data_IF_970503668637
#
_entry.id   IF_970503668637
#
_cell.length_a   1.000
_cell.length_b   1.000
_cell.length_c   1.000
_cell.angle_alpha   90.00
_cell.angle_beta   90.00
_cell.angle_gamma   90.00
#
_symmetry.space_group_name_H-M   'P 1'
#
loop_
_entity.id
_entity.type
_entity.pdbx_description
1 polymer ?
#
# COMPACT_ATOMS: atom_id res chain seq x y z
N UNK A 1 -40.74 33.46 40.75
CA UNK A 1 -40.21 31.93 40.06
C UNK A 1 -39.51 32.36 38.86
N UNK A 2 -38.57 32.68 38.41
CA UNK A 2 -37.75 33.43 37.48
C UNK A 2 -37.27 32.28 36.46
N UNK A 3 -37.55 32.05 35.94
CA UNK A 3 -36.66 30.96 34.43
C UNK A 3 -35.41 31.65 34.01
N UNK A 4 -34.10 31.29 34.48
CA UNK A 4 -32.87 31.18 33.38
C UNK A 4 -33.21 30.78 32.56
N UNK A 5 -32.96 31.22 32.01
CA UNK A 5 -32.62 30.49 30.44
C UNK A 5 -30.85 30.84 29.72
N UNK A 6 -30.54 29.84 29.92
CA UNK A 6 -28.85 29.06 29.60
C UNK A 6 -28.69 29.45 28.18
N UNK A 7 -28.43 30.48 27.73
CA UNK A 7 -27.87 30.87 26.15
C UNK A 7 -26.44 29.74 25.99
N UNK A 8 -26.50 28.98 25.20
CA UNK A 8 -25.15 27.87 24.04
C UNK A 8 -24.56 29.25 23.31
N UNK A 9 -23.24 29.31 23.63
CA UNK A 9 -22.78 30.02 22.52
C UNK A 9 -21.80 29.14 21.53
N UNK A 10 -22.74 29.86 20.48
CA UNK A 10 -22.54 29.53 19.09
C UNK A 10 -21.20 29.47 18.64
N UNK A 11 -20.08 29.00 18.53
CA UNK A 11 -19.02 28.77 17.80
C UNK A 11 -18.91 28.35 16.31
N UNK A 12 -18.91 29.99 15.52
CA UNK A 12 -19.35 29.83 14.36
C UNK A 12 -18.66 31.09 13.88
N UNK A 13 -16.98 31.29 14.54
CA UNK A 13 -16.11 31.55 14.11
C UNK A 13 -14.17 31.12 14.26
N UNK A 14 -14.84 30.02 13.66
CA UNK A 14 -13.28 29.85 13.48
C UNK A 14 -12.85 28.87 12.04
N UNK A 15 -13.70 28.84 10.83
CA UNK A 15 -13.30 28.11 9.85
C UNK A 15 -13.49 29.31 8.54
N UNK A 16 -13.22 30.43 8.30
CA UNK A 16 -13.05 31.63 7.25
C UNK A 16 -11.86 31.83 6.91
N UNK A 17 -10.57 31.12 7.19
CA UNK A 17 -9.94 31.16 6.59
C UNK A 17 -8.85 30.22 5.74
N UNK A 18 -9.62 29.58 5.02
CA UNK A 18 -9.19 28.14 4.35
C UNK A 18 -10.07 28.08 2.83
N UNK A 19 -10.43 29.21 2.51
CA UNK A 19 -10.99 29.43 0.97
C UNK A 19 -9.83 29.80 0.00
N UNK A 20 -8.75 28.90 0.37
CA UNK A 20 -7.81 29.17 -1.13
C UNK A 20 -7.35 27.44 -1.70
N UNK A 21 -8.02 27.41 -2.51
CA UNK A 21 -7.34 25.53 -3.13
C UNK A 21 -6.08 26.00 -3.50
N UNK A 22 -5.22 25.15 -2.71
CA UNK A 22 -3.51 25.36 -3.31
C UNK A 22 -3.53 24.50 -4.46
N UNK A 23 -3.39 25.30 -5.61
CA UNK A 23 -3.03 24.24 -7.08
C UNK A 23 -2.04 23.33 -6.79
N UNK A 24 -2.39 21.87 -7.59
CA UNK A 24 -1.48 20.76 -7.45
C UNK A 24 -0.40 20.69 -7.38
N UNK A 25 0.13 21.63 -8.34
CA UNK A 25 1.73 22.20 -8.62
C UNK A 25 2.59 22.36 -7.35
N UNK A 26 1.48 23.51 -6.18
CA UNK A 26 2.31 24.11 -4.95
C UNK A 26 2.31 23.01 -4.03
N UNK A 27 1.24 22.09 -3.80
CA UNK A 27 1.50 20.60 -2.65
C UNK A 27 2.85 19.92 -3.36
N UNK A 28 3.05 19.69 -4.43
CA UNK A 28 4.56 18.76 -4.89
C UNK A 28 5.79 19.55 -4.43
N UNK A 29 5.56 21.54 -4.59
CA UNK A 29 6.24 21.99 -4.09
C UNK A 29 6.60 22.30 -2.82
N UNK A 30 5.69 21.85 -1.85
CA UNK A 30 6.16 22.07 -0.27
C UNK A 30 6.29 20.74 0.47
N UNK A 31 6.01 19.56 -0.53
CA UNK A 31 6.91 18.30 -0.09
C UNK A 31 7.96 17.70 -0.40
N UNK A 32 8.67 18.83 -1.11
CA UNK A 32 10.08 18.83 -2.07
C UNK A 32 10.96 19.39 -1.19
N UNK A 33 10.29 20.39 -0.71
CA UNK A 33 11.17 21.87 0.39
C UNK A 33 11.76 21.72 1.59
N UNK A 34 10.57 20.57 1.94
CA UNK A 34 10.76 19.94 3.77
C UNK A 34 12.07 19.06 4.43
N UNK A 35 12.68 18.42 2.71
CA UNK A 35 13.78 17.56 2.95
C UNK A 35 15.00 18.24 3.27
N UNK A 36 15.43 19.24 2.90
CA UNK A 36 16.66 19.97 2.67
C UNK A 36 17.48 20.29 4.20
N UNK A 37 16.92 19.95 5.41
CA UNK A 37 18.13 20.47 6.57
C UNK A 37 18.00 18.96 7.43
N UNK A 38 19.22 19.06 6.97
CA UNK A 38 20.40 18.46 7.67
C UNK A 38 20.90 16.84 7.37
N UNK A 39 21.48 16.91 6.60
CA UNK A 39 22.88 16.44 6.58
C UNK A 39 24.02 16.10 7.91
N UNK A 40 23.47 15.20 8.59
CA UNK A 40 24.14 15.06 9.32
C UNK A 40 24.92 13.52 8.93
N UNK A 41 26.29 14.10 8.69
CA UNK A 41 27.63 12.85 8.17
C UNK A 41 27.56 11.85 9.62
N UNK A 42 26.85 10.63 9.27
CA UNK A 42 27.52 9.52 10.29
C UNK A 42 28.46 8.78 9.17
N UNK A 43 29.48 9.06 9.23
CA UNK A 43 31.14 8.31 8.67
C UNK A 43 30.63 6.87 9.60
N UNK A 44 30.02 5.73 8.57
CA UNK A 44 29.90 4.62 9.53
C UNK A 44 30.64 3.91 8.01
N UNK A 45 31.84 3.43 7.73
CA UNK A 45 32.16 2.72 6.40
C UNK A 45 31.62 1.24 7.40
N UNK A 46 30.65 0.70 6.73
CA UNK A 46 30.51 -0.52 6.48
C UNK A 46 30.64 -1.03 5.25
N UNK A 47 31.49 -1.62 4.50
CA UNK A 47 31.70 -2.60 3.10
C UNK A 47 29.83 -3.45 3.23
N UNK A 48 29.34 -2.80 3.11
CA UNK A 48 27.60 -4.06 2.78
C UNK A 48 27.81 -3.63 1.58
N UNK A 49 28.67 -5.16 1.18
CA UNK A 49 28.38 -5.31 -0.29
C UNK A 49 26.78 -5.65 -0.19
N UNK A 50 26.12 -5.41 -1.45
CA UNK A 50 24.89 -6.38 -1.83
C UNK A 50 24.36 -7.82 -1.46
N UNK A 51 24.29 -8.18 -0.08
CA UNK A 51 24.28 -8.98 0.33
C UNK A 51 22.66 -9.73 0.12
N UNK A 52 23.34 -10.40 -1.31
CA UNK A 52 22.52 -11.60 -2.00
C UNK A 52 22.29 -12.88 -1.02
N UNK A 53 21.51 -12.98 -0.42
CA UNK A 53 21.85 -14.21 0.66
C UNK A 53 21.79 -15.39 -0.50
N UNK A 54 22.38 -16.67 0.13
CA UNK A 54 23.01 -17.64 -0.41
C UNK A 54 22.24 -18.47 -1.59
N UNK A 55 20.69 -18.07 -1.72
CA UNK A 55 19.58 -18.00 -2.17
C UNK A 55 19.30 -17.09 -3.64
N UNK A 56 20.02 -16.08 -3.58
CA UNK A 56 20.04 -15.15 -4.24
C UNK A 56 18.97 -14.14 -4.37
N UNK A 57 17.92 -13.92 -2.67
CA UNK A 57 17.14 -13.80 -2.55
C UNK A 57 17.66 -11.76 -2.35
N UNK A 58 16.93 -10.77 -2.80
CA UNK A 58 17.13 -9.38 -2.33
C UNK A 58 16.89 -8.84 -1.06
N UNK A 59 17.80 -8.37 0.17
CA UNK A 59 17.57 -8.53 1.41
C UNK A 59 17.12 -7.39 1.49
N UNK A 60 16.05 -7.07 2.16
CA UNK A 60 15.94 -5.44 2.13
C UNK A 60 16.19 -4.57 3.43
N UNK A 61 17.29 -5.30 4.27
CA UNK A 61 18.16 -4.80 5.21
C UNK A 61 17.28 -4.74 6.60
N UNK A 62 17.41 -3.93 7.36
CA UNK A 62 16.94 -3.88 8.83
C UNK A 62 17.05 -2.14 9.03
N UNK A 63 16.29 -1.96 10.40
CA UNK A 63 15.86 -1.12 10.88
C UNK A 63 14.65 0.03 9.92
N UNK A 64 14.61 1.35 9.97
CA UNK A 64 13.83 1.93 9.29
C UNK A 64 13.88 2.16 7.85
N UNK A 65 15.21 1.80 7.41
CA UNK A 65 15.32 1.93 6.07
C UNK A 65 14.89 0.46 5.21
N UNK A 66 15.37 -0.29 5.96
CA UNK A 66 14.91 -2.10 6.39
C UNK A 66 13.16 -2.01 5.61
N UNK A 67 12.27 -1.40 6.62
CA UNK A 67 11.20 -0.97 6.27
C UNK A 67 10.85 -0.32 5.37
N UNK A 68 11.57 1.21 5.09
CA UNK A 68 10.90 1.41 3.61
C UNK A 68 11.63 0.70 2.46
N UNK A 69 12.73 0.03 2.26
CA UNK A 69 12.93 -0.50 1.27
C UNK A 69 11.60 -2.12 1.09
N UNK A 70 11.70 -2.33 2.20
CA UNK A 70 10.60 -3.85 1.83
C UNK A 70 8.82 -2.91 1.82
N UNK A 71 8.41 -2.06 2.04
CA UNK A 71 7.26 -1.32 1.49
C UNK A 71 7.53 -0.81 -0.17
N UNK A 72 8.82 -0.51 -0.41
CA UNK A 72 9.46 0.08 -1.91
C UNK A 72 9.01 -0.87 -2.64
N UNK A 73 9.80 -2.49 -2.16
CA UNK A 73 9.25 -3.78 -2.93
C UNK A 73 8.26 -4.12 -3.20
N UNK A 74 7.24 -3.82 -2.80
CA UNK A 74 5.82 -4.06 -2.63
C UNK A 74 4.90 -3.07 -3.81
N UNK A 75 5.41 -1.80 -3.72
CA UNK A 75 4.99 -0.76 -4.74
C UNK A 75 6.00 -1.12 -6.10
N UNK A 76 6.91 -1.82 -6.71
CA UNK A 76 7.46 -1.83 -7.34
C UNK A 76 6.79 -3.02 -7.66
N UNK A 77 6.46 -4.33 -7.12
CA UNK A 77 4.72 -5.32 -7.63
C UNK A 77 3.98 -4.59 -8.39
N UNK A 78 3.57 -4.04 -7.05
CA UNK A 78 1.97 -3.21 -7.33
C UNK A 78 1.82 -2.51 -8.80
N UNK A 79 3.22 -1.23 -9.08
CA UNK A 79 3.14 -0.49 -9.93
C UNK A 79 3.14 -1.20 -10.98
N UNK A 80 4.36 -2.46 -11.58
CA UNK A 80 4.58 -2.98 -12.50
C UNK A 80 3.30 -4.05 -13.13
N UNK A 81 2.11 -4.39 -11.99
CA UNK A 81 1.20 -4.93 -12.10
C UNK A 81 0.40 -4.32 -12.47
N UNK A 82 0.07 -2.93 -12.40
CA UNK A 82 -1.37 -2.36 -13.01
C UNK A 82 -0.58 -1.72 -13.92
N UNK A 83 0.82 -1.43 -14.42
CA UNK A 83 1.14 -0.91 -15.90
C UNK A 83 1.09 -1.92 -16.70
N UNK A 84 0.98 -3.04 -16.52
CA UNK A 84 0.93 -4.27 -17.19
C UNK A 84 -0.50 -4.13 -17.84
N UNK A 85 -1.59 -3.90 -16.39
CA UNK A 85 -2.57 -4.09 -17.12
C UNK A 85 -2.88 -2.82 -18.20
N UNK A 86 -2.80 -1.89 -17.81
CA UNK A 86 -3.61 -0.60 -18.80
C UNK A 86 -2.78 -0.59 -20.08
N UNK A 87 -1.39 -1.30 -19.89
CA UNK A 87 -0.66 -1.26 -21.06
C UNK A 87 -0.54 -2.52 -21.95
N UNK A 88 -1.66 -3.32 -22.16
CA UNK A 88 -2.46 -4.76 -22.21
C UNK A 88 -2.84 -4.93 -23.90
N UNK A 89 -2.28 -5.33 -24.62
CA UNK A 89 -2.27 -5.63 -26.01
C UNK A 89 -3.70 -5.44 -25.67
N UNK A 90 -4.57 -5.62 -27.39
CA UNK A 90 -5.88 -6.27 -28.00
C UNK A 90 -6.16 -7.53 -27.24
N UNK A 91 -7.37 -7.49 -26.96
CA UNK A 91 -7.61 -8.73 -26.57
C UNK A 91 -7.24 -9.50 -24.86
N UNK A 92 -7.01 -7.95 -24.16
CA UNK A 92 -6.37 -8.30 -22.52
C UNK A 92 -8.09 -7.66 -22.33
N UNK A 93 -8.19 -8.33 -20.58
CA UNK A 93 -9.49 -7.55 -20.14
C UNK A 93 -9.67 -6.16 -20.14
N UNK A 94 -8.39 -5.28 -19.59
CA UNK A 94 -8.37 -3.97 -20.03
C UNK A 94 -8.85 -3.19 -21.24
N UNK A 95 -8.45 -3.87 -22.02
CA UNK A 95 -8.34 -3.52 -23.58
C UNK A 95 -10.22 -3.66 -23.98
N UNK A 96 -10.65 -4.88 -23.16
CA UNK A 96 -11.88 -5.00 -23.76
C UNK A 96 -13.00 -3.52 -22.80
N UNK A 97 -12.24 -3.01 -21.78
CA UNK A 97 -13.16 -2.12 -21.30
C UNK A 97 -13.66 -1.15 -21.74
N UNK A 98 -14.79 -1.04 -21.73
CA UNK A 98 -15.29 0.73 -22.80
C UNK A 98 -14.74 1.73 -22.54
N UNK A 99 -14.04 2.83 -23.13
CA UNK A 99 -13.06 3.38 -22.84
C UNK A 99 -13.74 5.24 -21.78
N UNK A 100 -14.90 5.31 -21.35
CA UNK A 100 -15.53 5.93 -20.54
C UNK A 100 -16.13 4.86 -19.19
N UNK A 101 -16.05 3.30 -19.02
CA UNK A 101 -16.39 3.02 -17.76
C UNK A 101 -15.43 3.26 -16.85
N UNK A 102 -16.21 2.80 -15.67
CA UNK A 102 -15.87 3.79 -14.36
C UNK A 102 -14.42 2.87 -14.00
N UNK A 103 -14.83 1.15 -14.13
CA UNK A 103 -13.87 -0.01 -14.03
C UNK A 103 -12.26 0.11 -14.88
N UNK A 104 -12.77 1.07 -16.36
CA UNK A 104 -10.90 1.34 -16.69
C UNK A 104 -10.59 2.62 -16.32
N UNK A 105 -11.73 3.44 -15.78
CA UNK A 105 -11.19 4.73 -15.54
C UNK A 105 -10.44 3.94 -13.94
N UNK A 106 -11.12 3.32 -12.81
CA UNK A 106 -10.38 2.98 -11.52
C UNK A 106 -9.16 2.35 -11.79
N UNK A 107 -9.19 1.34 -12.96
CA UNK A 107 -7.58 0.39 -12.98
C UNK A 107 -6.80 1.58 -13.44
N UNK A 108 -6.83 2.72 -13.88
CA UNK A 108 -5.96 3.97 -14.61
C UNK A 108 -5.85 4.58 -13.72
N UNK A 109 -6.27 4.77 -12.74
CA UNK A 109 -6.12 5.41 -11.20
C UNK A 109 -5.18 5.05 -10.75
N UNK A 110 -5.74 3.94 -10.40
CA UNK A 110 -4.16 2.44 -9.69
C UNK A 110 -3.33 2.55 -9.98
N UNK A 111 -3.55 2.35 -11.21
CA UNK A 111 -1.53 2.14 -12.09
C UNK A 111 -0.99 3.80 -12.09
N UNK A 112 -2.07 4.84 -11.58
CA UNK A 112 -1.03 6.08 -11.58
C UNK A 112 -0.75 6.29 -9.87
N UNK A 113 -1.55 6.18 -8.98
CA UNK A 113 -1.18 5.91 -7.88
C UNK A 113 -0.20 4.61 -7.25
N UNK A 114 -0.09 3.87 -7.68
CA UNK A 114 1.14 2.62 -7.25
C UNK A 114 2.43 3.33 -7.47
N UNK A 115 2.43 3.65 -9.17
CA UNK A 115 3.29 4.40 -9.58
C UNK A 115 3.88 5.75 -8.82
N UNK A 116 3.06 6.56 -8.16
CA UNK A 116 3.17 7.88 -7.67
C UNK A 116 4.21 6.83 -5.89
N UNK A 117 3.88 5.76 -5.64
CA UNK A 117 3.69 5.33 -4.25
C UNK A 117 5.28 5.13 -4.37
N UNK A 118 5.35 4.04 -5.19
CA UNK A 118 6.55 3.53 -6.01
C UNK A 118 7.96 4.69 -5.93
N UNK A 119 7.51 5.33 -7.16
CA UNK A 119 8.64 6.75 -6.85
C UNK A 119 8.49 7.57 -5.86
N UNK A 120 7.59 7.67 -4.91
CA UNK A 120 8.09 8.51 -3.67
C UNK A 120 8.83 7.44 -2.73
N UNK A 121 9.14 6.11 -2.45
CA UNK A 121 10.39 5.81 -2.34
C UNK A 121 11.33 5.42 -3.05
N UNK A 122 10.90 5.34 -4.01
CA UNK A 122 12.19 5.50 -4.77
C UNK A 122 13.38 6.93 -4.72
N UNK A 123 12.69 8.19 -4.31
CA UNK A 123 13.11 9.30 -4.40
C UNK A 123 13.76 9.52 -2.72
N UNK A 124 12.73 8.37 -1.23
CA UNK A 124 13.16 9.16 -0.19
C UNK A 124 14.01 8.44 0.35
N UNK A 125 14.28 7.04 -0.19
CA UNK A 125 15.73 6.04 0.30
C UNK A 125 16.91 6.62 -0.41
N UNK A 126 17.74 6.54 0.36
CA UNK A 126 19.47 7.13 -0.02
C UNK A 126 19.60 6.09 -1.13
N UNK A 127 19.94 6.48 -1.51
CA UNK A 127 20.66 6.03 -3.12
C UNK A 127 21.64 4.77 -3.03
N UNK A 128 22.33 4.60 -1.40
CA UNK A 128 23.42 3.88 -1.15
C UNK A 128 22.70 2.61 -0.54
N UNK A 129 21.33 2.84 0.19
CA UNK A 129 20.73 1.63 0.70
C UNK A 129 19.26 1.39 0.14
N UNK A 130 19.23 1.48 -0.66
CA UNK A 130 17.76 1.24 -2.16
C UNK A 130 17.99 0.23 -2.29
N UNK A 131 17.57 -0.50 -2.38
CA UNK A 131 17.30 -1.93 -3.30
C UNK A 131 16.89 -1.58 -4.47
N UNK A 132 17.49 -2.51 -5.43
CA UNK A 132 17.61 -2.98 -6.52
C UNK A 132 16.01 -2.33 -7.05
N UNK A 133 15.64 -2.44 -8.70
CA UNK A 133 14.68 -2.68 -9.09
C UNK A 133 14.03 -3.84 -9.51
N UNK A 134 13.10 -4.82 -8.87
CA UNK A 134 12.70 -6.04 -9.40
C UNK A 134 12.53 -6.19 -10.54
N UNK A 135 12.29 -7.85 -10.54
CA UNK A 135 11.97 -8.11 -11.88
C UNK A 135 10.33 -9.17 -11.21
N UNK A 136 9.36 -8.45 -11.86
CA UNK A 136 7.89 -9.48 -11.39
C UNK A 136 7.77 -10.36 -12.47
N UNK A 137 7.18 -11.51 -11.70
CA UNK A 137 6.61 -12.81 -12.87
C UNK A 137 5.09 -12.81 -12.17
N UNK A 138 4.34 -12.82 -13.31
CA UNK A 138 3.02 -12.46 -13.37
C UNK A 138 2.50 -13.73 -14.27
N UNK A 139 3.30 -14.47 -14.57
CA UNK A 139 2.70 -16.14 -14.93
C UNK A 139 1.65 -16.45 -14.44
N UNK A 140 1.09 -16.55 -12.88
CA UNK A 140 -0.12 -17.11 -12.43
C UNK A 140 -1.20 -15.62 -13.10
N UNK A 141 -0.96 -15.23 -13.52
CA UNK A 141 -2.02 -13.82 -14.15
C UNK A 141 -3.13 -14.09 -15.48
N UNK A 142 -3.97 -14.55 -15.23
CA UNK A 142 -4.36 -14.53 -16.63
C UNK A 142 -4.88 -12.75 -16.89
N UNK A 143 -4.38 -11.70 -18.12
CA UNK A 143 -4.56 -10.83 -17.88
C UNK A 143 -5.24 -10.36 -19.57
N UNK A 144 -6.13 -11.98 -19.69
CA UNK A 144 -7.65 -11.50 -20.43
C UNK A 144 -9.04 -11.82 -19.85
N UNK A 145 -9.00 -12.05 -18.58
CA UNK A 145 -10.26 -12.01 -18.14
C UNK A 145 -10.17 -11.56 -16.43
N UNK A 146 -11.23 -10.80 -16.27
CA UNK A 146 -11.34 -9.82 -14.63
C UNK A 146 -11.33 -10.41 -13.71
N UNK A 147 -12.09 -11.73 -13.61
CA UNK A 147 -12.31 -12.68 -12.63
C UNK A 147 -12.11 -13.73 -12.77
N UNK A 148 -11.67 -14.81 -12.18
CA UNK A 148 -11.29 -16.59 -12.45
C UNK A 148 -12.76 -17.30 -12.04
N UNK A 149 -13.04 -18.17 -13.10
CA UNK A 149 -13.89 -18.97 -12.48
C UNK A 149 -13.16 -20.09 -11.55
N UNK A 150 -14.09 -20.75 -11.14
CA UNK A 150 -13.87 -22.22 -10.56
C UNK A 150 -12.82 -23.26 -10.97
N UNK A 151 -13.14 -23.29 -12.06
CA UNK A 151 -11.79 -24.32 -12.67
C UNK A 151 -10.59 -23.76 -13.32
N UNK A 152 -10.55 -22.02 -13.09
CA UNK A 152 -8.87 -21.54 -14.07
C UNK A 152 -8.23 -21.89 -13.04
N UNK A 153 -6.93 -22.14 -13.40
CA UNK A 153 -5.73 -22.04 -12.93
C UNK A 153 -4.89 -20.87 -12.75
N UNK A 154 -5.14 -20.21 -13.14
CA UNK A 154 -4.91 -18.39 -12.75
C UNK A 154 -5.64 -17.80 -12.49
N UNK A 155 -5.05 -16.61 -11.84
CA UNK A 155 -6.16 -15.10 -11.60
C UNK A 155 -6.09 -14.34 -12.50
N UNK A 156 -8.14 -14.03 -12.51
CA UNK A 156 -7.62 -13.05 -13.42
C UNK A 156 -6.98 -11.87 -12.70
N UNK A 157 -7.79 -10.47 -13.44
CA UNK A 157 -6.94 -9.69 -13.05
C UNK A 157 -7.41 -8.95 -12.15
N UNK A 158 -8.69 -8.67 -11.97
CA UNK A 158 -9.41 -8.27 -10.46
C UNK A 158 -8.78 -8.88 -9.03
N UNK A 159 -9.04 -10.88 -9.61
CA UNK A 159 -8.46 -11.57 -8.25
C UNK A 159 -7.00 -11.16 -7.83
N UNK A 160 -5.85 -10.66 -8.91
CA UNK A 160 -4.78 -10.37 -8.50
C UNK A 160 -4.67 -9.06 -7.71
N UNK A 161 -5.76 -7.79 -8.24
CA UNK A 161 -5.83 -6.48 -8.09
C UNK A 161 -6.15 -6.90 -6.39
N UNK A 162 -7.11 -7.73 -5.97
CA UNK A 162 -7.77 -7.68 -5.01
C UNK A 162 -6.44 -8.20 -3.46
N UNK A 163 -5.61 -9.17 -4.30
CA UNK A 163 -4.66 -9.92 -3.82
C UNK A 163 -3.37 -9.35 -3.75
N UNK A 164 -3.18 -8.38 -3.92
CA UNK A 164 -2.17 -7.10 -3.75
C UNK A 164 -2.35 -6.36 -3.14
N UNK A 165 -3.84 -5.72 -3.30
CA UNK A 165 -4.06 -4.26 -2.26
C UNK A 165 -4.56 -4.60 -0.81
N UNK A 166 -4.96 -5.93 -0.93
CA UNK A 166 -5.44 -6.40 0.17
C UNK A 166 -3.82 -6.98 1.27
N UNK A 167 -3.05 -7.44 0.63
CA UNK A 167 -1.25 -7.52 1.01
C UNK A 167 -0.90 -6.32 1.34
N UNK A 168 -1.20 -4.96 0.42
CA UNK A 168 -0.60 -3.79 0.89
C UNK A 168 -0.61 -3.58 1.66
N UNK A 169 -2.05 -3.29 2.05
CA UNK A 169 -3.09 -2.87 3.36
C UNK A 169 -1.92 -3.47 4.83
N UNK A 170 -2.70 -4.82 4.75
CA UNK A 170 -1.94 -5.70 5.47
C UNK A 170 -0.56 -5.59 6.32
N UNK A 171 0.39 -5.50 5.30
CA UNK A 171 2.01 -5.46 5.28
C UNK A 171 1.85 -4.24 6.05
N UNK A 172 1.73 -2.92 5.38
CA UNK A 172 2.25 -1.83 5.71
C UNK A 172 1.45 -1.57 7.33
N UNK A 173 0.05 -1.80 7.77
CA UNK A 173 -0.28 -1.86 9.02
C UNK A 173 0.46 -3.22 10.19
N UNK A 174 1.13 -4.01 9.58
CA UNK A 174 2.16 -5.00 10.43
C UNK A 174 3.55 -4.48 10.74
N UNK A 175 4.27 -3.62 9.21
CA UNK A 175 5.34 -2.84 9.27
C UNK A 175 5.91 -1.77 9.87
N UNK A 176 4.45 -1.34 10.48
CA UNK A 176 4.31 -0.08 11.19
C UNK A 176 4.99 -0.03 12.47
N UNK A 177 4.93 -0.96 13.01
CA UNK A 177 5.69 -1.10 14.05
C UNK A 177 7.58 -1.31 14.41
N UNK A 178 8.06 -1.63 13.73
CA UNK A 178 9.36 -1.71 13.21
C UNK A 178 10.28 -0.30 12.93
N UNK A 179 8.85 0.86 12.37
CA UNK A 179 9.47 2.32 12.17
C UNK A 179 9.46 3.02 13.69
N UNK A 180 10.53 3.54 13.98
CA UNK A 180 11.37 4.08 14.98
C UNK A 180 10.88 5.85 14.74
N UNK A 181 11.33 6.03 13.29
CA UNK A 181 11.40 7.83 13.01
C UNK A 181 9.62 7.93 12.92
N UNK A 182 9.47 8.87 13.46
CA UNK A 182 7.79 9.21 13.76
C UNK A 182 7.56 9.83 11.97
N UNK A 183 8.31 10.86 11.34
CA UNK A 183 8.36 10.92 10.17
C UNK A 183 7.54 10.03 9.14
N UNK A 184 8.88 8.47 9.32
CA UNK A 184 8.18 7.72 8.36
C UNK A 184 6.75 6.68 8.83
N UNK A 185 6.45 7.40 9.95
CA UNK A 185 5.36 5.99 10.65
C UNK A 185 4.45 7.22 10.13
N UNK A 186 4.50 8.16 10.17
CA UNK A 186 3.17 10.00 9.31
C UNK A 186 3.32 9.31 8.25
N UNK A 187 4.22 8.88 7.01
CA UNK A 187 4.20 8.69 5.55
C UNK A 187 3.89 7.44 5.48
N UNK A 188 3.80 6.61 6.17
CA UNK A 188 3.50 4.74 6.32
C UNK A 188 2.00 4.86 6.37
N UNK A 189 1.54 5.91 7.09
CA UNK A 189 0.03 5.48 7.56
C UNK A 189 -0.82 6.52 6.99
N UNK A 190 -0.03 8.01 5.86
CA UNK A 190 -0.82 8.15 4.73
C UNK A 190 -0.99 7.09 3.55
N UNK A 191 -0.09 6.45 3.43
CA UNK A 191 -0.02 5.86 2.45
C UNK A 191 -1.15 4.18 2.62
N UNK A 192 -0.90 3.83 3.97
CA UNK A 192 -1.96 2.93 4.05
C UNK A 192 -3.70 2.94 3.58
N UNK A 193 -3.39 4.28 4.35
CA UNK A 193 -4.61 5.16 4.20
C UNK A 193 -5.24 5.01 2.39
N UNK A 194 -4.27 4.93 1.74
CA UNK A 194 -4.46 5.34 0.05
C UNK A 194 -4.95 4.20 -0.06
N UNK A 195 -4.15 3.30 0.23
CA UNK A 195 -3.96 1.41 0.07
C UNK A 195 -5.45 1.22 0.43
N UNK A 196 -6.03 1.26 1.74
CA UNK A 196 -7.28 0.79 2.28
C UNK A 196 -8.14 1.10 1.26
N UNK A 197 -8.24 2.67 0.93
CA UNK A 197 -9.23 2.90 -0.50
C UNK A 197 -9.29 2.13 -1.96
N UNK A 198 -8.20 1.52 -2.32
CA UNK A 198 -7.71 0.75 -3.47
C UNK A 198 -8.29 -0.74 -2.75
N UNK A 199 -7.78 -1.13 -1.68
CA UNK A 199 -8.32 -2.17 -1.48
C UNK A 199 -10.09 -2.69 -1.52
N UNK A 200 -10.62 -1.32 -0.88
CA UNK A 200 -12.09 -1.02 -0.67
C UNK A 200 -13.15 -1.61 -1.96
N UNK A 201 -12.33 -0.66 -3.12
CA UNK A 201 -12.76 -0.33 -4.38
C UNK A 201 -12.57 -1.55 -5.28
N UNK A 202 -11.56 -2.16 -4.89
CA UNK A 202 -11.35 -3.65 -6.13
C UNK A 202 -12.24 -4.42 -5.39
N UNK A 203 -12.14 -4.42 -4.20
CA UNK A 203 -13.20 -5.34 -3.37
C UNK A 203 -14.65 -5.26 -4.16
N UNK A 204 -15.11 -3.98 -4.61
CA UNK A 204 -16.64 -4.02 -4.11
C UNK A 204 -16.62 -3.89 -5.76
N UNK A 205 -15.47 -3.92 -6.85
CA UNK A 205 -15.61 -4.14 -8.20
C UNK A 205 -15.38 -5.73 -7.98
N UNK A 206 -14.99 -6.61 -7.48
CA UNK A 206 -15.44 -7.83 -7.41
C UNK A 206 -16.57 -8.60 -6.68
N UNK A 207 -17.32 -8.00 -6.01
CA UNK A 207 -18.62 -8.30 -5.51
C UNK A 207 -18.89 -7.05 -5.03
N UNK A 208 -20.04 -6.82 -5.23
CA UNK A 208 -21.08 -5.30 -4.78
C UNK A 208 -21.16 -5.51 -3.36
N UNK A 209 -21.10 -4.51 -2.58
CA UNK A 209 -21.12 -4.31 -1.23
C UNK A 209 -20.12 -4.92 -0.05
N UNK A 210 -18.91 -6.05 -0.91
CA UNK A 210 -17.81 -6.66 -0.32
C UNK A 210 -16.60 -5.42 0.23
N UNK A 211 -16.76 -3.98 0.30
CA UNK A 211 -15.60 -3.14 0.56
C UNK A 211 -14.70 -3.57 1.80
N UNK A 212 -15.11 -4.17 2.49
CA UNK A 212 -14.64 -5.17 4.09
C UNK A 212 -15.47 -5.94 4.01
N UNK A 213 -14.31 -7.06 4.53
CA UNK A 213 -14.80 -8.39 4.87
C UNK A 213 -14.48 -8.85 5.30
N UNK A 214 -14.33 -10.07 6.54
CA UNK A 214 -13.64 -10.16 7.60
C UNK A 214 -12.86 -11.68 7.56
N UNK A 215 -12.35 -11.53 6.33
CA UNK A 215 -10.62 -12.03 6.08
C UNK A 215 -9.71 -11.14 6.28
N UNK A 216 -10.14 -9.75 6.10
CA UNK A 216 -9.29 -8.61 5.78
C UNK A 216 -9.30 -7.24 7.39
N UNK A 217 -10.57 -7.76 7.77
CA UNK A 217 -10.78 -6.65 8.82
C UNK A 217 -11.87 -7.47 10.07
N UNK A 218 -11.06 -7.53 11.34
CA UNK A 218 -11.69 -7.82 12.73
C UNK A 218 -13.23 -7.40 12.57
N UNK A 219 -14.30 -8.19 12.02
CA UNK A 219 -15.49 -7.53 12.22
C UNK A 219 -16.19 -7.65 13.14
N UNK A 220 -16.86 -6.64 13.94
CA UNK A 220 -17.76 -7.20 15.10
C UNK A 220 -18.83 -8.00 15.06
N UNK A 221 -18.44 -9.48 15.51
CA UNK A 221 -19.88 -10.28 15.68
C UNK A 221 -20.04 -9.89 17.41
N UNK A 222 -21.02 -9.43 17.63
CA UNK A 222 -21.71 -9.48 19.01
C UNK A 222 -21.86 -10.46 19.43
N UNK A 223 -21.36 -10.94 20.46
CA UNK A 223 -21.49 -12.10 21.67
C UNK A 223 -21.57 -11.79 22.50
N UNK A 224 -22.35 -12.12 23.50
CA UNK A 224 -22.25 -11.75 24.92
C UNK A 224 -21.01 -11.85 26.16
N UNK A 225 -20.02 -12.13 25.31
CA UNK A 225 -19.04 -12.19 26.26
C UNK A 225 -17.50 -10.92 25.25
N UNK A 226 -17.90 -10.79 24.11
CA UNK A 226 -16.69 -10.35 23.31
C UNK A 226 -16.17 -8.98 24.44
N UNK A 227 -15.09 -9.08 24.31
CA UNK A 227 -14.06 -7.94 25.19
C UNK A 227 -13.68 -7.17 23.96
N UNK A 228 -14.00 -5.30 24.02
CA UNK A 228 -13.90 -4.70 22.80
C UNK A 228 -12.06 -5.05 22.40
N UNK A 229 -11.69 -4.90 21.56
CA UNK A 229 -10.00 -4.65 21.22
C UNK A 229 -9.70 -6.05 21.51
N UNK A 230 -9.88 -7.10 21.65
CA UNK A 230 -9.17 -8.63 22.02
C UNK A 230 -9.63 -9.75 20.79
N UNK A 231 -9.30 -9.25 19.46
CA UNK A 231 -9.49 -10.58 18.58
C UNK A 231 -10.95 -10.95 18.22
N UNK A 232 -11.74 -10.24 18.62
CA UNK A 232 -13.45 -10.59 18.43
C UNK A 232 -14.36 -9.49 17.90
N UNK A 233 -13.95 -8.83 16.62
CA UNK A 233 -15.00 -7.63 16.62
C UNK A 233 -14.61 -6.33 16.99
N UNK A 234 -12.94 -6.10 16.84
CA UNK A 234 -12.40 -4.81 17.49
C UNK A 234 -12.67 -3.71 16.03
N UNK A 235 -12.70 -4.16 14.91
CA UNK A 235 -13.33 -3.42 13.58
C UNK A 235 -11.63 -3.12 12.72
N UNK A 236 -10.68 -3.87 13.35
CA UNK A 236 -9.23 -3.01 13.14
C UNK A 236 -9.08 -4.11 11.49
N UNK A 237 -8.47 -3.52 10.92
CA UNK A 237 -7.30 -4.32 10.05
C UNK A 237 -6.63 -5.52 10.21
N UNK A 238 -6.36 -6.50 9.78
CA UNK A 238 -5.88 -7.56 10.04
C UNK A 238 -4.10 -7.37 9.67
N UNK A 239 -3.06 -6.95 10.31
CA UNK A 239 -1.87 -6.97 10.21
C UNK A 239 -1.25 -8.18 9.81
N UNK A 240 -0.18 -8.54 9.15
CA UNK A 240 0.80 -9.37 8.56
C UNK A 240 2.33 -8.75 9.02
N UNK A 241 2.82 -9.59 9.83
CA UNK A 241 4.37 -9.73 10.03
C UNK A 241 4.80 -9.69 8.49
N UNK A 242 6.17 -8.88 8.34
CA UNK A 242 7.06 -9.24 7.07
C UNK A 242 7.08 -10.68 6.16
N UNK A 243 7.24 -11.36 7.42
CA UNK A 243 7.82 -12.94 7.18
C UNK A 243 6.67 -13.39 6.48
N UNK A 244 5.19 -13.06 6.56
CA UNK A 244 4.29 -13.49 6.03
C UNK A 244 3.97 -13.00 4.89
N UNK A 245 3.95 -11.84 4.80
CA UNK A 245 3.80 -11.36 3.41
C UNK A 245 4.11 -11.62 2.45
N UNK A 246 5.62 -11.72 2.19
CA UNK A 246 6.54 -11.97 1.62
C UNK A 246 6.34 -13.68 0.94
N UNK A 247 5.75 -14.19 1.87
CA UNK A 247 5.32 -15.47 1.24
C UNK A 247 4.45 -16.06 0.52
N UNK A 248 3.59 -14.58 -0.46
CA UNK A 248 2.54 -14.59 -0.45
C UNK A 248 3.30 -13.71 -2.24
N UNK A 249 4.23 -12.16 -1.89
CA UNK A 249 4.62 -11.53 -2.85
C UNK A 249 5.78 -11.95 -3.68
N UNK A 250 6.56 -13.43 -3.35
CA UNK A 250 7.67 -13.90 -3.46
C UNK A 250 7.07 -14.69 -4.97
N UNK A 251 6.36 -15.25 -4.73
CA UNK A 251 5.18 -16.07 -6.26
C UNK A 251 5.16 -15.06 -6.92
N UNK A 252 5.39 -14.00 -6.91
CA UNK A 252 4.85 -12.77 -8.21
C UNK A 252 6.25 -12.08 -8.52
N UNK A 253 7.71 -12.74 -7.57
CA UNK A 253 9.03 -12.11 -8.32
C UNK A 253 9.67 -13.47 -9.11
N UNK A 254 10.51 -12.96 -9.91
CA UNK A 254 11.58 -14.06 -10.42
C UNK A 254 12.27 -14.47 -9.29
N UNK A 255 13.03 -15.43 -9.89
CA UNK A 255 14.96 -15.73 -9.11
C UNK A 255 15.29 -14.39 -9.19
N UNK A 256 16.19 -14.45 -8.24
CA UNK A 256 16.89 -13.41 -7.74
C UNK A 256 16.27 -11.96 -7.64
N UNK A 257 15.14 -12.08 -7.70
CA UNK A 257 14.16 -10.41 -7.27
C UNK A 257 13.17 -10.88 -6.19
N UNK A 258 13.40 -12.30 -5.25
CA UNK A 258 12.53 -12.66 -4.46
C UNK A 258 13.25 -11.98 -3.17
N UNK A 259 12.36 -11.60 -2.22
CA UNK A 259 12.72 -10.64 -1.01
C UNK A 259 12.78 -11.56 0.23
N UNK A 260 14.18 -11.08 1.15
CA UNK A 260 14.74 -11.67 2.06
C UNK A 260 14.46 -10.57 3.25
N UNK A 261 13.47 -10.71 4.49
CA UNK A 261 12.94 -9.60 5.57
C UNK A 261 13.54 -10.67 6.62
N UNK A 262 15.13 -11.07 6.74
CA UNK A 262 15.17 -11.61 8.21
C UNK A 262 15.76 -10.68 9.28
N UNK A 263 16.10 -9.13 8.34
CA UNK A 263 16.33 -8.36 9.21
C UNK A 263 15.00 -7.32 9.95
N UNK A 264 13.82 -7.61 9.35
CA UNK A 264 12.82 -7.05 9.93
C UNK A 264 11.99 -7.88 11.08
N UNK A 265 12.94 -8.63 11.86
CA UNK A 265 11.98 -9.19 13.15
C UNK A 265 11.17 -10.44 12.96
#
# INVERSE_FOLDING_TARGET
>A
MTKQTHSVPTEAHALSGLQGALPRRDFLRYTGAGLALTGLLLTGCDDDDDEVNANGDVNVGSSDIGVLNYAYALEQLEAAFYNQVITGAAGTYFAGLGANSAERQILTDLALHEKAHRDFFKNTIPAASIIKDLTPDFSAIDFTVGKRTSTSAKLGVLDAAMAFEDLGVAAYNGAGRYITNPVYLALAGKIVSVEARHAALIRDLMNYNSFVDSDVVDLFTPTANSAPGVGNGSGLEKSKKPSVVIGTANQFLQAGSKLDVSGLG
#
